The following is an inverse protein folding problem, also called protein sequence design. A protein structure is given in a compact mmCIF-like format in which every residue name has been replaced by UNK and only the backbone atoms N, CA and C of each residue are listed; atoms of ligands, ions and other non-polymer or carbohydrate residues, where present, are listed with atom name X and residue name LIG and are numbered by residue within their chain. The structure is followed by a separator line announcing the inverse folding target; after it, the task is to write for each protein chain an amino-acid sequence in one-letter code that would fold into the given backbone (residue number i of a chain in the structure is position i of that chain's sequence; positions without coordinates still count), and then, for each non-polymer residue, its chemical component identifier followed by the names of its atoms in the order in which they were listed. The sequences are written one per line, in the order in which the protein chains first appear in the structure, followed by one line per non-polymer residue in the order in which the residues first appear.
data_IF_689335808128
#
_entry.id   IF_689335808128
#
_cell.length_a   1.000
_cell.length_b   1.000
_cell.length_c   1.000
_cell.angle_alpha   90.00
_cell.angle_beta   90.00
_cell.angle_gamma   90.00
#
_symmetry.space_group_name_H-M   'P 1'
#
loop_
_entity.id
_entity.type
_entity.pdbx_description
1 polymer ?
#
# COMPACT_ATOMS: atom_id res chain seq x y z
N UNK A 1 -15.32 -14.00 8.24
CA UNK A 1 -14.58 -12.69 7.27
C UNK A 1 -14.56 -11.31 7.82
N UNK A 2 -13.50 -11.16 7.99
CA UNK A 2 -13.21 -9.69 8.70
C UNK A 2 -12.57 -8.65 7.98
N UNK A 3 -13.32 -8.03 7.27
CA UNK A 3 -12.54 -6.58 6.40
C UNK A 3 -12.49 -5.25 7.09
N UNK A 4 -12.92 -4.93 8.24
CA UNK A 4 -12.53 -3.60 8.86
C UNK A 4 -11.36 -3.48 9.46
N UNK A 5 -10.72 -2.30 9.29
CA UNK A 5 -9.50 -1.57 8.93
C UNK A 5 -9.48 -0.96 10.51
N UNK A 6 -8.14 -0.38 10.42
CA UNK A 6 -8.06 0.54 12.04
C UNK A 6 -8.13 -0.37 13.05
N UNK A 7 -8.03 -1.90 13.33
CA UNK A 7 -7.67 -2.27 14.99
C UNK A 7 -5.98 -1.89 15.01
N UNK A 8 -5.68 -1.65 16.23
CA UNK A 8 -4.13 -1.83 17.36
C UNK A 8 -4.14 -3.10 17.08
N UNK A 9 -2.96 -3.14 17.84
CA UNK A 9 -2.51 -4.43 17.74
C UNK A 9 -2.82 -5.09 18.89
N UNK A 10 -4.10 -4.67 19.89
CA UNK A 10 -4.55 -5.51 21.05
C UNK A 10 -6.14 -6.10 19.93
N UNK A 11 -6.76 -5.61 19.49
CA UNK A 11 -7.22 -6.07 18.74
C UNK A 11 -6.86 -7.02 17.72
N UNK A 12 -5.45 -6.72 16.73
CA UNK A 12 -5.39 -7.52 15.80
C UNK A 12 -5.11 -8.83 17.28
N UNK A 13 -4.17 -9.01 18.21
CA UNK A 13 -4.19 -10.55 19.30
C UNK A 13 -5.81 -11.00 19.52
N UNK A 14 -6.82 -10.37 19.84
CA UNK A 14 -7.83 -10.55 20.03
C UNK A 14 -8.35 -11.58 18.89
N UNK A 15 -8.33 -10.72 17.61
CA UNK A 15 -8.24 -11.90 16.28
C UNK A 15 -7.74 -12.95 16.07
N UNK A 16 -6.30 -12.87 16.44
CA UNK A 16 -5.00 -13.87 16.67
C UNK A 16 -5.63 -15.07 17.54
N UNK A 17 -6.00 -14.33 18.55
CA UNK A 17 -6.19 -16.19 19.75
C UNK A 17 -7.92 -16.28 19.54
N UNK A 18 -8.98 -15.51 19.00
CA UNK A 18 -10.00 -16.47 18.44
C UNK A 18 -9.84 -17.40 16.92
N UNK A 19 -8.83 -17.08 16.15
CA UNK A 19 -8.20 -17.88 15.12
C UNK A 19 -8.00 -19.09 15.41
N UNK A 20 -7.80 -19.21 16.71
CA UNK A 20 -7.38 -20.48 17.55
C UNK A 20 -8.43 -21.73 17.69
N UNK A 21 -9.72 -21.30 17.29
CA UNK A 21 -10.70 -21.76 17.76
C UNK A 21 -11.83 -22.02 16.59
N UNK A 22 -11.50 -20.92 15.31
CA UNK A 22 -12.45 -20.92 14.57
C UNK A 22 -11.59 -19.96 13.34
N UNK A 23 -11.99 -20.63 11.99
CA UNK A 23 -11.70 -20.39 11.02
C UNK A 23 -12.13 -18.57 10.31
N UNK A 24 -10.72 -17.62 10.55
CA UNK A 24 -10.97 -16.34 10.05
C UNK A 24 -10.22 -15.95 8.67
N UNK A 25 -10.81 -15.82 8.18
CA UNK A 25 -10.02 -14.93 7.22
C UNK A 25 -10.10 -13.06 7.55
N UNK A 26 -9.05 -12.84 7.93
CA UNK A 26 -8.78 -11.20 8.05
C UNK A 26 -8.20 -10.62 7.05
N UNK A 27 -8.37 -9.43 5.92
CA UNK A 27 -7.58 -9.02 5.45
C UNK A 27 -8.68 -7.57 4.89
N UNK A 28 -7.70 -6.50 5.03
CA UNK A 28 -7.96 -5.14 5.21
C UNK A 28 -8.50 -4.50 3.36
N UNK A 29 -8.65 -5.48 2.72
CA UNK A 29 -9.00 -5.38 1.46
C UNK A 29 -9.60 -6.77 0.49
N UNK A 30 -11.27 -7.43 0.55
CA UNK A 30 -11.07 -8.56 0.19
C UNK A 30 -11.55 -8.31 -1.33
N UNK A 31 -10.83 -7.54 -2.14
CA UNK A 31 -11.30 -7.62 -3.37
C UNK A 31 -10.10 -8.65 -4.08
N UNK A 32 -10.69 -9.47 -4.86
CA UNK A 32 -9.80 -10.51 -5.56
C UNK A 32 -8.60 -9.94 -6.04
N UNK A 33 -8.99 -9.06 -6.94
CA UNK A 33 -8.40 -8.35 -8.20
C UNK A 33 -6.64 -7.51 -7.51
N UNK A 34 -6.98 -6.85 -6.06
CA UNK A 34 -6.27 -5.81 -5.38
C UNK A 34 -5.33 -7.17 -4.65
N UNK A 35 -5.95 -8.09 -4.33
CA UNK A 35 -4.65 -9.43 -3.86
C UNK A 35 -4.52 -9.98 -4.92
N UNK A 36 -4.06 -9.54 -6.17
CA UNK A 36 -3.63 -10.90 -7.36
C UNK A 36 -2.20 -9.44 -7.49
N UNK A 37 -2.91 -8.20 -7.61
CA UNK A 37 -2.03 -7.12 -7.76
C UNK A 37 -0.64 -7.18 -6.96
N UNK A 38 -1.16 -7.24 -5.98
CA UNK A 38 -0.06 -7.29 -4.55
C UNK A 38 0.68 -8.64 -4.94
N UNK A 39 0.55 -9.67 -5.06
CA UNK A 39 1.36 -10.92 -5.49
C UNK A 39 2.27 -10.36 -6.91
N UNK A 40 1.68 -9.59 -7.83
CA UNK A 40 2.25 -8.80 -9.07
C UNK A 40 3.48 -7.79 -8.99
N UNK A 41 2.88 -7.08 -8.05
CA UNK A 41 3.56 -5.82 -7.48
C UNK A 41 5.37 -6.73 -6.95
N UNK A 42 5.08 -7.45 -6.05
CA UNK A 42 6.04 -8.14 -5.29
C UNK A 42 7.00 -8.85 -6.10
N UNK A 43 6.60 -9.26 -7.32
CA UNK A 43 7.37 -10.15 -8.35
C UNK A 43 8.07 -9.46 -9.36
N UNK A 44 7.34 -8.64 -9.86
CA UNK A 44 7.35 -7.58 -10.92
C UNK A 44 8.58 -6.44 -9.78
N UNK A 45 9.10 -5.86 -8.81
CA UNK A 45 9.65 -5.49 -8.03
C UNK A 45 11.09 -6.27 -8.05
N UNK A 46 10.93 -7.79 -7.45
CA UNK A 46 12.35 -8.50 -7.54
C UNK A 46 12.72 -8.67 -8.83
N UNK A 47 12.13 -8.54 -9.60
CA UNK A 47 12.66 -8.50 -11.44
C UNK A 47 13.46 -7.31 -11.51
N UNK A 48 12.76 -6.12 -11.28
CA UNK A 48 13.17 -4.86 -12.06
C UNK A 48 14.78 -4.42 -11.28
N UNK A 49 14.30 -4.84 -10.16
CA UNK A 49 15.15 -4.51 -8.95
C UNK A 49 15.13 -3.24 -9.07
N UNK A 50 16.92 -2.27 -8.71
CA UNK A 50 16.49 -0.55 -8.77
C UNK A 50 17.24 -0.15 -10.51
N UNK A 51 16.67 -0.89 -11.49
CA UNK A 51 16.60 -0.50 -12.67
C UNK A 51 14.91 0.49 -13.14
N UNK A 52 14.65 0.69 -12.24
CA UNK A 52 13.27 1.30 -12.57
C UNK A 52 13.36 2.54 -11.47
N UNK A 53 12.06 3.35 -11.78
CA UNK A 53 11.82 4.10 -10.79
C UNK A 53 10.32 3.72 -10.50
N UNK A 54 9.64 4.09 -9.60
CA UNK A 54 8.49 3.34 -8.52
C UNK A 54 7.42 4.30 -8.32
N UNK A 55 6.32 4.23 -8.89
CA UNK A 55 5.68 6.03 -8.92
C UNK A 55 4.16 4.78 -8.90
N UNK A 56 3.21 5.36 -7.63
CA UNK A 56 1.76 4.81 -7.41
C UNK A 56 1.19 5.82 -7.29
N UNK A 57 0.22 5.70 -8.31
CA UNK A 57 -0.85 6.86 -8.55
C UNK A 57 -2.17 6.01 -8.16
N UNK A 58 -3.17 7.03 -7.31
CA UNK A 58 -4.38 6.39 -7.29
C UNK A 58 -5.46 7.53 -7.62
N UNK A 59 -6.59 7.35 -7.21
CA UNK A 59 -7.60 8.15 -7.99
C UNK A 59 -9.02 7.95 -6.57
N UNK A 60 -9.52 8.70 -6.22
CA UNK A 60 -10.99 8.30 -5.21
C UNK A 60 -11.74 9.46 -5.77
N UNK A 61 -13.17 9.32 -5.03
CA UNK A 61 -14.22 9.85 -4.71
C UNK A 61 -13.55 11.60 -3.73
N UNK A 62 -14.49 12.57 -3.95
CA UNK A 62 -14.34 14.10 -3.23
C UNK A 62 -14.33 13.72 -1.59
N UNK A 63 -15.39 12.65 -1.40
CA UNK A 63 -15.22 12.48 -0.10
C UNK A 63 -14.44 11.58 0.70
N UNK A 64 -13.34 11.17 -0.12
CA UNK A 64 -12.30 10.39 0.74
C UNK A 64 -11.30 11.04 1.62
N UNK A 65 -11.36 10.43 2.97
CA UNK A 65 -10.70 11.44 4.25
C UNK A 65 -9.19 11.00 3.89
N UNK A 66 -9.13 9.95 3.85
CA UNK A 66 -7.80 9.29 3.77
C UNK A 66 -6.59 9.18 2.56
N UNK A 67 -5.40 9.76 2.77
CA UNK A 67 -4.44 10.00 1.24
C UNK A 67 -2.74 9.88 2.11
N UNK A 68 -2.44 9.39 1.44
CA UNK A 68 -2.75 7.97 0.03
C UNK A 68 -3.94 6.80 0.51
N UNK A 69 -4.61 6.43 -0.15
CA UNK A 69 -5.22 5.20 0.31
C UNK A 69 -4.71 4.07 0.71
N UNK A 70 -5.28 3.16 1.78
CA UNK A 70 -4.65 2.38 2.56
C UNK A 70 -4.52 0.81 1.95
N UNK A 71 -4.83 1.22 0.44
CA UNK A 71 -4.57 0.25 -0.27
C UNK A 71 -3.50 0.52 -1.22
N UNK A 72 -3.18 1.72 -1.58
CA UNK A 72 -1.70 2.16 -2.36
C UNK A 72 -0.45 1.82 -1.26
N UNK A 73 -1.00 2.85 -0.12
CA UNK A 73 0.19 2.30 1.33
C UNK A 73 0.39 0.86 1.06
N UNK A 74 -0.02 -0.37 1.16
CA UNK A 74 -0.16 -1.56 1.13
C UNK A 74 0.70 -1.99 -0.04
N UNK A 75 0.21 -1.35 -1.32
CA UNK A 75 1.01 -2.08 -2.47
C UNK A 75 2.48 -1.28 -2.66
N UNK A 76 2.73 0.01 -1.62
CA UNK A 76 4.48 0.57 -1.93
C UNK A 76 4.93 -0.33 -0.66
N UNK A 77 4.18 -0.91 0.59
CA UNK A 77 5.08 -1.87 1.02
C UNK A 77 5.31 -2.69 0.73
N UNK A 78 4.65 -3.29 -0.13
CA UNK A 78 4.64 -4.83 -0.68
C UNK A 78 6.38 -4.58 -1.70
N UNK A 79 6.18 -3.98 -2.57
CA UNK A 79 7.35 -3.07 -3.27
C UNK A 79 8.91 -2.72 -2.58
N UNK A 80 8.47 -1.82 -1.36
CA UNK A 80 9.74 -1.52 -0.95
C UNK A 80 10.51 -2.98 -0.02
N UNK A 81 9.11 -4.08 0.48
CA UNK A 81 9.62 -5.07 1.42
C UNK A 81 10.39 -6.13 0.34
N UNK A 82 9.97 -5.96 -0.61
CA UNK A 82 10.52 -7.05 -1.99
C UNK A 82 12.08 -6.38 -2.62
N UNK A 83 12.03 -5.45 -2.17
CA UNK A 83 13.21 -4.25 -2.17
C UNK A 83 14.36 -3.74 -1.24
N UNK A 84 13.94 -4.82 -0.35
CA UNK A 84 14.69 -4.28 1.07
C UNK A 84 14.64 -2.89 1.14
N UNK A 85 13.59 -1.88 1.42
CA UNK A 85 14.02 -1.24 2.12
C UNK A 85 12.58 -0.87 2.70
N UNK A 86 12.76 0.56 3.64
CA UNK A 86 11.69 0.82 4.46
C UNK A 86 10.69 1.74 4.05
N UNK A 87 9.57 1.54 3.81
CA UNK A 87 8.71 2.48 2.91
C UNK A 87 8.63 3.76 3.93
N UNK A 88 8.42 4.03 5.34
CA UNK A 88 8.85 4.97 5.90
C UNK A 88 9.73 5.85 5.24
N UNK A 89 11.05 5.53 5.35
CA UNK A 89 12.24 6.40 4.75
C UNK A 89 12.44 6.52 3.35
N UNK A 90 11.55 6.13 2.43
CA UNK A 90 12.02 6.22 0.94
C UNK A 90 10.45 6.81 0.02
N UNK A 91 9.12 6.90 1.06
CA UNK A 91 7.99 7.46 0.15
C UNK A 91 8.40 8.50 0.08
N UNK A 92 7.43 9.72 -1.11
CA UNK A 92 7.32 10.65 -1.64
C UNK A 92 6.31 11.07 -1.53
N UNK A 93 5.41 11.57 -1.00
CA UNK A 93 3.49 11.68 -0.98
C UNK A 93 3.36 13.15 -1.60
N UNK A 94 4.10 12.95 -2.67
CA UNK A 94 4.03 14.61 -3.59
C UNK A 94 4.98 15.55 -4.24
N UNK A 95 5.25 16.28 -5.10
CA UNK A 95 5.74 16.96 -5.63
C UNK A 95 5.93 18.77 -5.80
N UNK A 96 6.00 19.60 -5.98
CA UNK A 96 5.85 20.36 -6.09
C UNK A 96 6.86 21.46 -6.27
N UNK A 97 7.02 22.41 -7.23
CA UNK A 97 7.87 23.39 -8.38
C UNK A 97 9.22 22.84 -8.70
N UNK A 98 10.81 22.98 -8.01
CA UNK A 98 11.64 22.52 -8.01
C UNK A 98 12.08 21.33 -7.40
N UNK A 99 11.71 19.86 -7.42
CA UNK A 99 12.27 19.19 -6.41
C UNK A 99 13.96 18.03 -6.64
N UNK A 100 14.44 19.03 -7.71
CA UNK A 100 15.71 18.70 -7.97
C UNK A 100 15.47 16.83 -8.75
N UNK A 101 16.89 15.98 -9.24
CA UNK A 101 16.24 14.99 -9.67
C UNK A 101 16.04 13.81 -8.49
N UNK A 102 15.29 12.80 -9.32
CA UNK A 102 14.45 12.05 -8.79
C UNK A 102 15.60 11.18 -8.29
N UNK A 103 15.73 10.72 -6.25
CA UNK A 103 16.59 9.59 -6.26
C UNK A 103 15.84 8.30 -6.38
N UNK A 104 16.89 7.24 -7.05
CA UNK A 104 16.12 5.88 -7.25
C UNK A 104 15.75 4.97 -6.33
N UNK A 105 16.42 5.11 -4.99
CA UNK A 105 15.50 4.39 -4.25
C UNK A 105 13.80 4.69 -3.65
N UNK A 106 13.33 5.89 -4.09
CA UNK A 106 12.34 6.50 -3.57
C UNK A 106 10.82 6.03 -4.12
N UNK A 107 9.94 6.00 -3.75
CA UNK A 107 8.58 5.34 -4.17
C UNK A 107 7.82 6.52 -4.11
N UNK A 108 7.72 7.18 -5.46
CA UNK A 108 6.58 8.38 -5.22
C UNK A 108 5.10 7.51 -5.17
N UNK A 109 4.21 8.69 -4.59
CA UNK A 109 2.75 8.52 -4.57
C UNK A 109 2.26 9.83 -5.06
N UNK A 110 1.00 9.71 -6.05
CA UNK A 110 0.25 10.44 -5.97
C UNK A 110 -1.53 10.06 -6.20
N UNK A 111 -2.12 11.28 -4.93
CA UNK A 111 -2.94 11.06 -4.95
C UNK A 111 -4.10 11.92 -5.27
N UNK A 112 -5.10 11.83 -6.26
CA UNK A 112 -6.11 12.09 -6.95
C UNK A 112 -7.65 12.14 -6.30
N UNK A 113 -7.90 13.12 -6.15
CA UNK A 113 -9.55 13.23 -5.06
C UNK A 113 -10.54 13.99 -6.98
N UNK A 114 -11.46 13.34 -7.04
CA UNK A 114 -12.50 13.80 -8.05
C UNK A 114 -13.66 12.93 -7.81
N UNK A 115 -14.72 13.88 -8.36
CA UNK A 115 -16.20 13.27 -8.36
C UNK A 115 -16.43 12.12 -7.46
N UNK A 116 -16.74 10.95 -8.27
CA UNK A 116 -17.59 9.68 -7.37
C UNK A 116 -16.65 8.46 -7.78
N UNK A 117 -15.63 8.82 -8.16
CA UNK A 117 -14.95 7.26 -8.60
C UNK A 117 -14.37 6.58 -7.34
#
# INVERSE_FOLDING_TARGET
MIGTTGFDDAGKQQIAAAAKNMAIVFAPNMSVGVNLCLKLLDTAARVLGDEVDIEIVEAHHRHKVDAPSGTALRMGEVVAAALGRDLKDCAVYGRHGLTGERARHTIGFESVRAGDI
#
